data_IF_745914652546
#
_entry.id   IF_745914652546
#
_cell.length_a   1.000
_cell.length_b   1.000
_cell.length_c   1.000
_cell.angle_alpha   90.00
_cell.angle_beta   90.00
_cell.angle_gamma   90.00
#
_symmetry.space_group_name_H-M   'P 1'
#
loop_
_entity.id
_entity.type
_entity.pdbx_description
1 polymer ?
#
# COMPACT_ATOMS: atom_id res chain seq x y z
N UNK A 1 77.97 47.84 7.82
CA UNK A 1 76.83 47.54 7.56
C UNK A 1 76.44 46.13 7.43
N UNK A 2 76.42 45.21 8.06
CA UNK A 2 75.96 43.73 7.64
C UNK A 2 74.27 43.58 7.13
N UNK A 3 73.86 43.42 6.46
CA UNK A 3 72.77 42.72 6.25
C UNK A 3 72.68 41.03 6.31
N UNK A 4 71.71 40.90 7.52
CA UNK A 4 71.51 39.26 7.30
C UNK A 4 70.19 38.81 6.89
N UNK A 5 69.92 38.39 5.52
CA UNK A 5 68.89 37.67 5.09
C UNK A 5 68.38 36.68 5.87
N UNK A 6 67.35 36.64 6.52
CA UNK A 6 66.58 36.09 7.06
C UNK A 6 65.65 34.80 5.83
N UNK A 7 66.11 33.34 6.24
CA UNK A 7 65.24 32.51 4.92
C UNK A 7 64.25 32.03 5.69
N UNK A 8 63.11 32.50 5.04
CA UNK A 8 61.61 31.35 5.73
C UNK A 8 61.69 30.61 4.88
N UNK A 9 61.65 28.76 5.69
CA UNK A 9 61.36 28.09 5.41
C UNK A 9 59.81 27.53 5.43
N UNK A 10 59.14 27.37 4.63
CA UNK A 10 57.84 27.08 4.29
C UNK A 10 57.77 26.12 4.52
N UNK A 11 56.78 25.09 5.39
CA UNK A 11 56.75 23.65 5.50
C UNK A 11 55.20 23.47 4.78
N UNK A 12 55.13 22.73 3.84
CA UNK A 12 54.79 22.17 3.20
C UNK A 12 53.79 20.96 3.89
N UNK A 13 52.71 21.06 4.72
CA UNK A 13 52.08 19.94 5.15
C UNK A 13 51.13 19.55 4.12
N UNK A 14 51.61 17.97 3.25
CA UNK A 14 50.91 17.46 2.75
C UNK A 14 49.74 16.53 3.97
N UNK A 15 48.31 16.97 3.47
CA UNK A 15 47.08 16.48 4.32
C UNK A 15 46.92 15.03 2.95
N UNK A 16 47.09 14.09 3.39
CA UNK A 16 46.89 12.97 2.70
C UNK A 16 45.19 12.54 2.85
N UNK A 17 44.30 13.50 1.66
CA UNK A 17 43.09 12.66 2.30
C UNK A 17 43.25 11.25 1.96
N UNK A 18 42.86 10.47 2.13
CA UNK A 18 42.45 9.13 2.50
C UNK A 18 41.26 9.01 1.51
N UNK A 19 41.28 8.78 0.85
CA UNK A 19 39.91 8.17 -0.27
C UNK A 19 39.42 6.70 -0.07
N UNK A 20 38.97 6.41 0.95
CA UNK A 20 38.67 5.01 1.21
C UNK A 20 37.50 4.38 0.27
N UNK A 21 37.90 3.37 -0.69
CA UNK A 21 38.15 2.67 -1.44
C UNK A 21 36.65 2.36 -1.02
N UNK A 22 35.42 2.73 -1.71
CA UNK A 22 34.09 1.96 -1.33
C UNK A 22 34.41 0.44 -1.49
N UNK A 23 34.10 0.01 0.08
CA UNK A 23 34.32 -1.61 0.48
C UNK A 23 33.28 -2.66 -0.85
N UNK A 24 34.25 -3.66 -1.06
CA UNK A 24 33.56 -4.35 -2.34
C UNK A 24 31.93 -4.90 -1.79
N UNK A 25 30.81 -5.20 -2.68
CA UNK A 25 29.78 -5.67 -1.77
C UNK A 25 29.42 -6.99 -2.07
N UNK A 26 29.56 -7.98 -0.77
CA UNK A 26 29.30 -8.89 -0.69
C UNK A 26 28.08 -9.57 -0.07
N UNK A 27 28.18 -10.73 -0.17
CA UNK A 27 26.60 -11.85 -0.20
C UNK A 27 26.92 -12.33 1.16
N UNK A 28 26.22 -12.07 1.76
CA UNK A 28 25.82 -13.04 3.29
C UNK A 28 25.13 -14.41 2.89
N UNK A 29 25.55 -15.07 2.98
CA UNK A 29 24.60 -16.48 2.78
C UNK A 29 24.30 -17.04 3.80
N UNK A 30 22.38 -17.27 4.38
CA UNK A 30 22.24 -18.01 5.70
C UNK A 30 21.63 -19.23 5.51
N UNK A 31 21.35 -20.31 5.80
CA UNK A 31 21.12 -21.46 5.45
C UNK A 31 19.99 -21.74 6.49
N UNK A 32 18.75 -22.46 5.93
CA UNK A 32 17.48 -22.24 6.99
C UNK A 32 17.56 -23.90 7.54
N UNK A 33 17.15 -23.67 8.38
CA UNK A 33 16.80 -25.24 9.17
C UNK A 33 18.06 -25.29 10.51
N UNK A 34 19.40 -24.82 10.40
CA UNK A 34 20.14 -24.97 11.41
C UNK A 34 19.41 -24.17 12.67
N UNK A 35 20.13 -25.10 13.71
CA UNK A 35 19.55 -24.62 15.33
C UNK A 35 19.61 -22.98 15.80
N UNK A 36 20.78 -22.29 15.13
CA UNK A 36 20.66 -20.89 15.10
C UNK A 36 20.50 -20.06 14.29
N UNK A 37 19.95 -20.75 13.25
CA UNK A 37 19.28 -19.93 11.58
C UNK A 37 19.01 -18.70 12.13
N UNK A 38 17.82 -18.61 12.97
CA UNK A 38 16.94 -17.38 13.48
C UNK A 38 18.25 -15.65 13.88
N UNK A 39 18.87 -16.63 14.77
CA UNK A 39 20.27 -15.57 15.28
C UNK A 39 20.73 -15.00 14.38
N UNK A 40 21.39 -15.62 13.56
CA UNK A 40 22.37 -15.70 12.19
C UNK A 40 21.78 -15.03 11.11
N UNK A 41 20.35 -15.19 11.03
CA UNK A 41 19.68 -13.98 10.10
C UNK A 41 19.47 -12.70 10.43
N UNK A 42 19.65 -12.68 11.69
CA UNK A 42 19.41 -11.09 12.23
C UNK A 42 20.68 -10.47 12.16
N UNK A 43 21.85 -11.54 12.99
CA UNK A 43 23.26 -11.07 12.97
C UNK A 43 23.41 -10.33 11.55
N UNK A 44 23.20 -11.39 10.15
CA UNK A 44 23.40 -10.72 9.12
C UNK A 44 22.79 -9.57 8.32
N UNK A 45 21.53 -9.27 8.78
CA UNK A 45 21.04 -8.36 8.95
C UNK A 45 21.14 -6.99 9.33
N UNK A 46 22.31 -7.07 10.81
CA UNK A 46 22.95 -5.95 11.65
C UNK A 46 24.34 -5.78 10.95
N UNK A 47 24.56 -6.97 10.40
CA UNK A 47 25.99 -6.85 10.05
C UNK A 47 26.21 -6.37 8.67
N UNK A 48 25.42 -6.26 8.02
CA UNK A 48 25.09 -6.41 6.52
C UNK A 48 26.19 -4.80 6.47
N UNK A 49 26.82 -4.74 5.39
CA UNK A 49 27.05 -3.05 4.83
C UNK A 49 26.63 -2.39 3.73
N UNK A 50 26.72 -1.37 3.46
CA UNK A 50 25.89 -0.65 2.37
C UNK A 50 26.40 -1.41 1.02
N UNK A 51 25.64 -1.75 0.26
CA UNK A 51 25.82 -2.38 -0.99
C UNK A 51 25.65 -4.24 -0.93
N UNK A 52 25.93 -4.64 0.63
CA UNK A 52 25.63 -5.89 0.44
C UNK A 52 24.07 -6.73 0.10
N UNK A 53 23.84 -8.04 0.12
CA UNK A 53 23.21 -8.71 -0.13
C UNK A 53 23.21 -9.79 1.31
N UNK A 54 21.70 -9.90 1.59
CA UNK A 54 21.69 -11.06 2.57
C UNK A 54 21.00 -12.14 1.69
N UNK A 55 21.34 -13.01 1.18
CA UNK A 55 20.45 -14.39 0.99
C UNK A 55 20.18 -15.01 2.16
N UNK A 56 18.91 -15.16 1.55
CA UNK A 56 17.99 -16.46 2.47
C UNK A 56 18.40 -17.85 2.00
N UNK A 57 18.68 -18.45 2.29
CA UNK A 57 18.48 -19.43 1.95
C UNK A 57 17.02 -20.30 1.68
N UNK A 58 17.31 -21.45 0.45
CA UNK A 58 15.96 -21.96 0.45
C UNK A 58 15.63 -22.91 2.01
N UNK A 59 14.18 -22.82 2.23
CA UNK A 59 13.57 -23.94 3.30
C UNK A 59 12.54 -22.75 4.42
N UNK A 60 12.11 -23.86 4.86
CA UNK A 60 11.29 -22.79 6.59
C UNK A 60 11.71 -22.75 7.50
N UNK A 61 12.48 -21.18 7.53
CA UNK A 61 12.28 -20.20 8.82
C UNK A 61 11.46 -20.51 9.93
N UNK A 62 11.60 -20.84 11.11
CA UNK A 62 10.65 -21.56 12.19
C UNK A 62 10.84 -19.73 13.06
N UNK A 63 10.48 -18.74 12.84
CA UNK A 63 11.00 -17.45 13.79
C UNK A 63 9.91 -17.36 14.96
N UNK A 64 10.75 -16.71 16.05
CA UNK A 64 9.95 -16.73 17.44
C UNK A 64 9.61 -15.01 17.80
N UNK A 65 10.64 -14.38 17.04
CA UNK A 65 10.77 -12.81 17.19
C UNK A 65 10.92 -12.19 15.64
N UNK A 66 10.68 -10.76 15.41
CA UNK A 66 10.50 -10.24 14.30
C UNK A 66 12.00 -9.87 13.85
N UNK A 67 11.87 -10.11 12.72
CA UNK A 67 13.23 -9.15 12.12
C UNK A 67 13.44 -7.58 11.97
N UNK A 68 14.96 -7.28 11.89
CA UNK A 68 15.36 -6.15 11.41
C UNK A 68 16.34 -5.35 11.07
N UNK A 69 16.15 -4.58 9.19
CA UNK A 69 17.14 -3.67 9.20
C UNK A 69 17.37 -2.77 9.18
N UNK A 70 18.03 -1.81 9.65
CA UNK A 70 18.80 -0.72 9.71
C UNK A 70 20.07 0.32 8.97
N UNK A 71 20.27 -0.43 7.66
CA UNK A 71 21.63 -0.45 7.24
C UNK A 71 20.77 0.11 5.75
N UNK A 72 21.31 1.02 5.00
CA UNK A 72 21.39 1.49 3.56
C UNK A 72 21.81 0.81 2.67
N UNK A 73 20.84 0.58 1.92
CA UNK A 73 21.57 -0.14 0.24
C UNK A 73 22.01 -1.58 0.48
N UNK A 74 20.78 -1.91 0.76
CA UNK A 74 21.37 -3.30 1.29
C UNK A 74 20.11 -4.19 0.38
N UNK A 75 20.61 -5.23 0.09
CA UNK A 75 19.24 -6.11 -0.54
C UNK A 75 18.88 -7.35 0.00
N UNK A 76 18.18 -7.70 0.31
CA UNK A 76 17.25 -8.98 1.26
C UNK A 76 17.17 -9.88 0.07
N UNK A 77 17.45 -11.17 -0.32
CA UNK A 77 17.35 -11.95 -1.27
C UNK A 77 16.78 -13.31 -0.82
N UNK A 78 15.85 -13.91 -1.05
CA UNK A 78 15.48 -15.54 -0.99
C UNK A 78 15.63 -16.40 -2.59
N UNK A 79 15.15 -17.48 -2.47
CA UNK A 79 15.57 -18.50 -3.21
C UNK A 79 14.29 -18.64 -3.88
N UNK A 80 13.28 -17.72 -3.76
CA UNK A 80 11.36 -17.73 -3.98
C UNK A 80 10.32 -17.89 -3.43
N UNK A 81 9.47 -18.06 -3.53
CA UNK A 81 8.16 -17.71 -2.38
C UNK A 81 7.48 -18.80 -2.12
N UNK A 82 7.96 -19.81 -2.94
CA UNK A 82 7.07 -21.41 -3.45
C UNK A 82 7.64 -22.24 -2.23
N UNK A 83 6.21 -22.84 -1.53
CA UNK A 83 6.38 -23.45 -0.74
C UNK A 83 7.22 -25.13 -0.74
N UNK A 84 8.22 -25.43 0.27
CA UNK A 84 9.22 -26.37 -0.28
C UNK A 84 10.28 -26.48 -1.22
N UNK A 85 10.13 -24.92 -2.14
CA UNK A 85 11.61 -24.49 -2.62
C UNK A 85 11.71 -23.20 -2.34
N UNK A 86 11.03 -22.16 -1.77
CA UNK A 86 11.30 -20.77 -1.84
C UNK A 86 12.00 -20.63 -0.22
N UNK A 87 12.17 -19.51 0.22
CA UNK A 87 12.97 -19.15 1.37
C UNK A 87 11.35 -18.48 2.48
N UNK A 88 10.94 -19.02 2.73
CA UNK A 88 9.34 -18.87 3.65
C UNK A 88 10.01 -18.69 5.34
N UNK A 89 9.60 -17.02 5.52
CA UNK A 89 9.85 -16.77 7.15
C UNK A 89 8.82 -16.82 7.99
N UNK A 90 8.47 -17.86 8.23
CA UNK A 90 7.13 -18.14 8.79
C UNK A 90 7.25 -17.95 10.87
N UNK A 91 6.47 -17.05 10.68
CA UNK A 91 6.10 -16.61 12.17
C UNK A 91 4.91 -16.83 13.10
N UNK A 92 4.43 -18.65 12.36
CA UNK A 92 3.82 -18.89 14.01
C UNK A 92 3.89 -19.57 15.02
N UNK A 93 5.13 -19.05 15.21
CA UNK A 93 6.26 -19.19 16.56
C UNK A 93 6.18 -17.84 17.15
N UNK A 94 5.98 -16.76 17.09
CA UNK A 94 6.28 -15.24 16.75
C UNK A 94 5.74 -15.16 18.98
N UNK A 95 6.67 -15.10 19.49
CA UNK A 95 6.17 -14.80 21.05
C UNK A 95 5.75 -13.19 21.01
N UNK A 96 6.22 -12.15 20.78
CA UNK A 96 5.63 -10.89 20.94
C UNK A 96 4.89 -10.54 20.11
N UNK A 97 4.32 -9.50 20.22
CA UNK A 97 3.43 -8.55 19.04
C UNK A 97 4.48 -7.68 18.11
N UNK A 98 4.45 -8.17 17.03
CA UNK A 98 5.18 -7.38 15.99
C UNK A 98 5.40 -7.20 14.69
N UNK A 99 6.11 -6.54 13.97
CA UNK A 99 6.05 -7.13 12.59
C UNK A 99 7.02 -8.64 12.56
N UNK A 100 6.92 -8.87 10.96
CA UNK A 100 7.99 -9.66 10.50
C UNK A 100 9.34 -9.54 10.14
N UNK A 101 9.03 -8.50 9.08
CA UNK A 101 10.32 -7.81 9.17
C UNK A 101 10.09 -6.28 9.46
N UNK A 102 10.96 -5.65 10.07
CA UNK A 102 10.87 -4.34 10.11
C UNK A 102 12.23 -3.57 9.25
N UNK A 103 12.07 -2.42 8.47
CA UNK A 103 12.94 -2.00 7.97
C UNK A 103 12.71 -0.18 8.19
N UNK A 104 13.93 0.14 8.33
CA UNK A 104 14.22 1.83 8.63
C UNK A 104 15.23 2.30 7.92
N UNK A 105 16.02 1.77 7.21
CA UNK A 105 17.09 2.41 6.00
C UNK A 105 16.58 2.54 4.77
N UNK A 106 16.99 3.36 3.50
CA UNK A 106 17.03 3.75 2.54
C UNK A 106 17.49 2.99 1.63
N UNK A 107 17.34 2.80 0.50
CA UNK A 107 17.76 2.08 -0.75
C UNK A 107 17.81 0.82 -0.86
N UNK A 108 16.79 0.07 -0.06
CA UNK A 108 16.45 -1.50 0.27
C UNK A 108 15.84 -1.81 -1.20
N UNK A 109 16.61 -3.11 -1.11
CA UNK A 109 15.75 -4.33 -2.18
C UNK A 109 15.23 -5.38 -1.62
N UNK A 110 14.11 -6.02 -1.52
CA UNK A 110 13.54 -7.27 -0.49
C UNK A 110 12.87 -7.66 -1.82
N UNK A 111 13.67 -8.97 -2.28
CA UNK A 111 12.96 -10.27 -3.06
C UNK A 111 13.14 -11.63 -3.22
N UNK A 112 12.33 -12.11 -3.58
CA UNK A 112 11.94 -13.28 -3.94
C UNK A 112 12.17 -14.76 -2.26
N UNK A 113 11.44 -14.19 -1.13
CA UNK A 113 10.80 -14.43 -0.51
C UNK A 113 9.35 -14.82 0.16
N UNK A 114 8.99 -15.45 1.30
CA UNK A 114 7.61 -15.25 1.94
C UNK A 114 7.69 -15.00 3.07
N UNK A 115 6.76 -14.25 3.62
CA UNK A 115 6.64 -13.56 5.29
C UNK A 115 4.98 -14.24 5.66
N UNK A 116 5.42 -15.47 6.83
CA UNK A 116 3.75 -15.96 7.03
C UNK A 116 3.64 -15.68 8.11
N UNK A 117 1.83 -16.00 8.51
CA UNK A 117 1.75 -15.38 9.98
C UNK A 117 2.26 -15.31 11.10
N UNK A 118 2.63 -13.54 10.58
CA UNK A 118 2.98 -12.87 11.45
C UNK A 118 1.96 -12.26 12.38
N UNK A 119 2.18 -12.20 14.24
CA UNK A 119 1.28 -11.53 14.76
C UNK A 119 1.14 -10.08 14.47
N UNK A 120 1.98 -9.25 14.08
CA UNK A 120 1.64 -7.73 13.37
C UNK A 120 1.49 -7.82 12.03
N UNK A 121 2.30 -6.60 11.53
CA UNK A 121 2.38 -6.50 10.23
C UNK A 121 3.33 -7.17 9.36
N UNK A 122 3.28 -7.63 8.40
CA UNK A 122 3.96 -8.61 7.79
C UNK A 122 5.67 -7.84 7.41
N UNK A 123 5.48 -7.47 6.35
CA UNK A 123 6.97 -6.65 6.43
C UNK A 123 6.16 -5.03 6.35
N UNK A 124 6.95 -4.28 7.54
CA UNK A 124 6.96 -2.61 7.71
C UNK A 124 8.29 -2.24 7.02
N UNK A 125 8.37 -0.99 6.56
CA UNK A 125 9.10 -0.07 5.83
C UNK A 125 8.79 1.26 6.71
N UNK A 126 9.30 1.89 7.64
CA UNK A 126 9.19 2.93 8.41
C UNK A 126 10.25 4.46 8.30
N UNK A 127 9.92 5.81 7.06
CA UNK A 127 11.01 6.26 7.02
C UNK A 127 12.15 5.77 5.48
N UNK A 128 11.25 4.51 5.04
CA UNK A 128 12.89 4.15 4.28
C UNK A 128 12.21 4.45 2.74
N UNK A 129 13.17 5.47 2.51
CA UNK A 129 12.66 6.06 0.95
C UNK A 129 13.92 5.13 -0.39
N UNK A 130 13.06 4.97 -1.04
CA UNK A 130 13.44 4.43 -2.10
C UNK A 130 13.57 2.72 -2.07
N UNK A 131 12.40 2.54 -1.40
CA UNK A 131 12.36 0.89 -1.21
C UNK A 131 11.79 -0.06 -2.18
N UNK A 132 12.05 -1.16 -2.84
CA UNK A 132 11.89 -2.01 -3.68
C UNK A 132 11.21 -3.41 -2.93
N UNK A 133 9.70 -3.26 -3.03
CA UNK A 133 9.38 -5.03 -2.74
C UNK A 133 8.95 -5.30 -3.90
N UNK A 134 9.92 -6.81 -4.08
CA UNK A 134 9.49 -7.45 -5.54
C UNK A 134 9.15 -8.76 -5.45
N UNK A 135 8.95 -9.54 -6.29
CA UNK A 135 8.08 -10.69 -6.17
C UNK A 135 8.37 -11.61 -4.58
N UNK A 136 7.49 -11.51 -3.78
CA UNK A 136 7.28 -11.29 -2.35
C UNK A 136 6.16 -12.13 -2.01
N UNK A 137 5.70 -12.80 -1.22
CA UNK A 137 4.48 -12.89 -0.56
C UNK A 137 4.55 -13.28 0.72
N UNK A 138 3.39 -12.06 0.99
CA UNK A 138 2.85 -12.13 2.64
C UNK A 138 1.75 -12.92 2.65
N UNK A 139 1.46 -13.80 3.91
CA UNK A 139 0.29 -14.55 4.24
C UNK A 139 -0.19 -15.13 5.08
N UNK A 140 -1.23 -15.23 5.68
CA UNK A 140 -1.75 -15.96 6.73
C UNK A 140 -2.48 -16.63 6.39
N UNK A 141 -1.77 -18.21 6.57
CA UNK A 141 -2.22 -19.54 5.90
C UNK A 141 -3.93 -20.00 6.63
N UNK A 142 -4.10 -19.59 7.64
CA UNK A 142 -5.27 -19.91 8.32
C UNK A 142 -6.52 -19.32 7.90
N UNK A 143 -6.33 -18.57 6.57
CA UNK A 143 -7.26 -17.75 6.13
C UNK A 143 -8.12 -16.42 6.48
N UNK A 144 -8.91 -15.69 6.39
CA UNK A 144 -9.40 -14.41 7.07
C UNK A 144 -9.67 -14.62 8.52
N UNK A 145 -8.97 -13.39 9.06
CA UNK A 145 -9.55 -13.73 10.45
C UNK A 145 -9.32 -12.23 11.17
N UNK A 146 -9.68 -11.81 12.15
CA UNK A 146 -9.71 -10.88 13.00
C UNK A 146 -8.13 -10.61 14.05
N UNK A 147 -8.02 -11.70 13.99
CA UNK A 147 -6.70 -11.62 14.79
C UNK A 147 -5.40 -11.69 14.07
N UNK A 148 -5.36 -11.85 12.95
CA UNK A 148 -4.40 -11.53 11.70
C UNK A 148 -3.55 -10.07 11.94
N UNK A 149 -2.46 -10.16 11.70
CA UNK A 149 -1.78 -8.68 11.30
C UNK A 149 -2.87 -7.75 10.48
N UNK A 150 -2.10 -6.66 10.80
CA UNK A 150 -3.41 -5.44 10.01
C UNK A 150 -2.54 -5.56 8.79
N UNK A 151 -1.41 -5.46 8.49
CA UNK A 151 -0.98 -5.26 6.83
C UNK A 151 0.08 -6.14 6.41
N UNK A 152 0.34 -6.55 5.13
CA UNK A 152 0.99 -7.19 4.73
C UNK A 152 2.11 -6.91 4.36
N UNK A 153 2.00 -5.50 3.35
CA UNK A 153 3.57 -5.23 2.65
C UNK A 153 2.94 -3.53 3.10
N UNK A 154 3.62 -2.79 3.92
CA UNK A 154 3.40 -1.92 4.77
C UNK A 154 4.72 -0.91 5.02
N UNK A 155 4.88 0.26 3.81
CA UNK A 155 5.29 1.02 3.62
C UNK A 155 4.64 2.29 4.35
N UNK A 156 5.01 3.08 4.98
CA UNK A 156 4.94 4.76 5.81
C UNK A 156 5.69 5.65 5.96
N UNK A 157 5.40 6.57 5.48
CA UNK A 157 6.79 7.57 5.74
C UNK A 157 7.78 7.91 4.83
N UNK A 158 7.47 7.21 3.84
CA UNK A 158 8.23 7.02 2.97
C UNK A 158 8.58 7.84 1.63
N UNK A 159 9.49 8.05 0.86
CA UNK A 159 8.88 8.27 -0.55
C UNK A 159 9.88 7.46 -1.86
N UNK A 160 9.47 7.40 -2.78
CA UNK A 160 10.01 6.53 -4.02
C UNK A 160 9.96 5.37 -3.28
N UNK A 161 8.65 4.24 -3.56
CA UNK A 161 8.18 3.19 -2.90
C UNK A 161 7.58 2.44 -4.32
N UNK A 162 7.99 1.61 -4.65
CA UNK A 162 7.69 0.66 -5.89
C UNK A 162 7.63 -0.69 -5.05
N UNK A 163 5.94 -1.40 -5.09
CA UNK A 163 5.81 -2.26 -4.94
C UNK A 163 5.47 -3.40 -6.05
N UNK A 164 5.54 -4.36 -6.70
CA UNK A 164 6.03 -4.77 -8.07
C UNK A 164 6.00 -6.84 -7.85
N UNK A 165 4.93 -7.30 -8.48
CA UNK A 165 4.61 -8.88 -8.35
C UNK A 165 4.78 -9.34 -7.25
N UNK A 166 4.22 -8.69 -6.32
CA UNK A 166 4.12 -9.08 -4.89
C UNK A 166 2.47 -9.84 -4.73
N UNK A 167 1.92 -10.82 -3.76
CA UNK A 167 1.10 -11.64 -3.65
C UNK A 167 0.69 -11.51 -1.93
N UNK A 168 -0.62 -10.95 -1.52
CA UNK A 168 -0.69 -10.53 -0.47
C UNK A 168 -2.49 -11.50 0.25
N UNK A 169 -2.22 -12.08 1.06
CA UNK A 169 -3.80 -12.89 1.49
C UNK A 169 -3.91 -12.97 3.17
N UNK A 170 -4.73 -12.24 3.44
CA UNK A 170 -5.66 -12.36 4.99
C UNK A 170 -5.23 -11.56 6.10
N UNK A 171 -4.54 -10.10 5.81
CA UNK A 171 -4.35 -9.17 6.46
C UNK A 171 -5.62 -8.61 7.20
N UNK A 172 -6.38 -8.63 8.12
CA UNK A 172 -6.99 -7.74 9.05
C UNK A 172 -7.36 -6.35 8.94
N UNK A 173 -6.97 -5.72 7.85
CA UNK A 173 -7.24 -4.33 7.53
C UNK A 173 -6.81 -4.22 5.80
N UNK A 174 -5.46 -4.26 5.10
CA UNK A 174 -4.92 -4.29 3.71
C UNK A 174 -3.94 -4.96 3.62
N UNK A 175 -4.18 -6.11 2.54
CA UNK A 175 -3.26 -6.63 1.84
C UNK A 175 -2.00 -6.12 1.47
N UNK A 176 -2.06 -4.78 0.90
CA UNK A 176 -0.86 -3.45 0.63
C UNK A 176 -1.16 -2.38 1.02
N UNK A 177 -0.87 -1.88 2.06
CA UNK A 177 -0.90 -0.28 2.41
C UNK A 177 0.08 0.31 2.29
N UNK A 178 -0.03 1.78 2.00
CA UNK A 178 1.02 2.86 1.57
C UNK A 178 0.63 3.96 2.31
N UNK A 179 0.50 4.24 3.16
CA UNK A 179 0.56 5.09 4.19
C UNK A 179 1.70 6.52 4.33
N UNK A 180 1.03 7.79 3.99
CA UNK A 180 1.92 9.16 4.55
C UNK A 180 3.13 9.23 3.59
N UNK A 181 2.82 8.71 2.41
CA UNK A 181 4.42 8.28 1.57
C UNK A 181 3.92 9.26 0.43
N UNK A 182 4.89 9.23 -0.92
CA UNK A 182 4.73 10.14 -2.01
C UNK A 182 5.67 9.00 -2.71
N UNK A 183 5.54 9.56 -4.16
CA UNK A 183 6.10 9.34 -5.54
C UNK A 183 5.86 7.50 -5.24
N UNK A 184 4.69 7.06 -5.71
CA UNK A 184 4.40 5.42 -5.03
C UNK A 184 3.94 4.81 -6.99
N UNK A 185 4.38 3.59 -6.71
CA UNK A 185 3.72 2.44 -8.03
C UNK A 185 3.86 1.76 -7.21
N UNK A 186 2.60 0.97 -7.41
CA UNK A 186 2.03 -0.58 -6.34
C UNK A 186 1.43 -1.21 -8.12
N UNK A 187 2.22 -2.15 -8.96
CA UNK A 187 1.94 -2.87 -10.13
C UNK A 187 2.16 -4.32 -9.90
N UNK A 188 1.36 -5.32 -10.88
CA UNK A 188 1.87 -6.86 -11.15
C UNK A 188 1.83 -6.90 -10.16
N UNK A 189 0.50 -6.74 -9.05
CA UNK A 189 0.59 -7.55 -6.98
C UNK A 189 -0.98 -8.10 -7.29
N UNK A 190 -0.65 -9.24 -6.32
CA UNK A 190 -2.28 -9.94 -6.16
C UNK A 190 -2.65 -9.62 -4.82
N UNK A 191 -3.57 -9.08 -4.41
CA UNK A 191 -4.00 -8.72 -2.83
C UNK A 191 -5.48 -9.74 -2.97
N UNK A 192 -5.90 -10.79 -1.88
CA UNK A 192 -6.56 -11.43 -1.89
C UNK A 192 -7.29 -12.08 -0.36
N UNK A 193 -8.34 -12.00 -0.05
CA UNK A 193 -9.29 -12.50 0.80
C UNK A 193 -8.39 -11.51 2.44
N UNK A 194 -8.03 -10.24 2.21
CA UNK A 194 -7.86 -9.20 2.96
C UNK A 194 -8.92 -8.11 3.37
N UNK A 195 -9.06 -7.15 4.21
CA UNK A 195 -10.45 -6.31 4.05
C UNK A 195 -10.40 -4.89 3.37
N UNK A 196 -8.89 -4.61 2.80
CA UNK A 196 -8.73 -3.71 1.86
C UNK A 196 -7.86 -4.65 1.02
N UNK A 197 -8.10 -4.84 -0.26
CA UNK A 197 -7.10 -5.63 -1.11
C UNK A 197 -5.33 -4.47 -1.35
N UNK A 198 -6.20 -3.16 -1.64
CA UNK A 198 -4.93 -2.42 -1.70
C UNK A 198 -4.84 -0.85 -1.04
N UNK A 199 -4.40 -0.15 -0.21
CA UNK A 199 -4.89 1.39 0.31
C UNK A 199 -3.91 2.09 0.45
N UNK A 200 -4.09 2.88 -0.43
CA UNK A 200 -3.46 4.50 -0.54
C UNK A 200 -3.69 5.45 0.22
N UNK A 201 -3.40 5.44 1.59
CA UNK A 201 -3.75 6.32 2.61
C UNK A 201 -2.79 7.79 2.81
N UNK A 202 -3.53 9.21 2.85
CA UNK A 202 -2.93 10.29 3.15
C UNK A 202 -1.39 10.53 2.40
N UNK A 203 -1.51 9.74 1.23
CA UNK A 203 -0.19 9.55 0.26
C UNK A 203 -0.12 10.95 -0.55
N UNK A 204 0.52 10.79 -1.39
CA UNK A 204 0.80 11.76 -2.59
C UNK A 204 1.36 11.07 -4.06
N UNK A 205 1.19 11.54 -5.05
CA UNK A 205 1.63 11.18 -6.15
C UNK A 205 1.78 8.94 -6.29
N UNK A 206 0.31 8.67 -7.02
CA UNK A 206 0.83 6.99 -6.82
C UNK A 206 0.00 6.84 -7.85
N UNK A 207 0.84 5.52 -8.46
CA UNK A 207 -0.33 4.67 -9.85
C UNK A 207 -0.54 3.87 -8.79
N UNK A 208 -1.45 3.24 -8.90
CA UNK A 208 -1.78 1.89 -8.75
C UNK A 208 -2.33 1.11 -10.00
N UNK A 209 -1.67 0.21 -10.72
CA UNK A 209 -2.13 -0.59 -12.04
C UNK A 209 -1.46 -2.07 -12.59
N UNK A 210 -2.38 -2.42 -13.44
CA UNK A 210 -1.98 -3.61 -13.76
C UNK A 210 -2.33 -4.81 -12.23
N UNK A 211 -2.74 -4.45 -11.56
CA UNK A 211 -2.79 -5.37 -9.95
C UNK A 211 -4.39 -6.35 -10.32
N UNK A 212 -4.48 -7.33 -9.75
CA UNK A 212 -5.83 -8.11 -9.17
C UNK A 212 -5.80 -8.08 -7.75
N UNK A 213 -6.91 -7.16 -7.49
CA UNK A 213 -7.76 -6.86 -6.36
C UNK A 213 -9.01 -7.83 -6.26
N UNK A 214 -8.45 -9.02 -5.64
CA UNK A 214 -9.80 -9.71 -5.69
C UNK A 214 -10.41 -10.46 -4.21
N UNK A 215 -11.82 -10.89 -4.21
CA UNK A 215 -12.19 -11.33 -3.22
C UNK A 215 -11.47 -11.25 -1.55
N UNK A 216 -11.75 -9.60 -1.64
CA UNK A 216 -11.65 -8.84 -0.72
C UNK A 216 -13.00 -8.56 0.23
N UNK A 217 -12.66 -7.48 1.28
CA UNK A 217 -13.80 -6.98 1.74
C UNK A 217 -14.24 -5.67 0.51
N UNK A 218 -13.10 -4.59 0.77
CA UNK A 218 -13.11 -3.88 -0.29
C UNK A 218 -11.70 -3.95 -1.51
N UNK A 219 -11.83 -3.61 -2.78
CA UNK A 219 -10.32 -4.10 -3.30
C UNK A 219 -9.25 -3.03 -3.41
N UNK A 220 -9.76 -1.56 -3.71
CA UNK A 220 -8.79 -0.42 -3.53
C UNK A 220 -9.09 0.60 -3.11
N UNK A 221 -8.61 0.98 -1.76
CA UNK A 221 -9.07 1.63 -0.88
C UNK A 221 -8.39 3.22 -1.22
N UNK A 222 -8.86 4.18 -1.83
CA UNK A 222 -7.90 5.57 -1.45
C UNK A 222 -8.32 6.70 -0.75
N UNK A 223 -7.93 7.18 0.67
CA UNK A 223 -8.10 7.68 1.64
C UNK A 223 -7.69 8.84 2.09
N UNK A 224 -7.85 9.71 2.60
CA UNK A 224 -7.39 10.41 3.13
C UNK A 224 -8.34 10.85 4.95
N UNK A 225 -7.66 10.54 5.84
CA UNK A 225 -7.84 10.63 6.75
C UNK A 225 -7.66 11.79 7.92
N UNK A 226 -8.35 12.05 9.07
CA UNK A 226 -7.89 13.67 10.04
C UNK A 226 -6.50 12.83 10.93
N UNK A 227 -5.91 13.82 11.67
CA UNK A 227 -5.32 13.36 12.90
C UNK A 227 -3.37 12.37 12.66
N UNK A 228 -3.50 12.42 11.41
CA UNK A 228 -2.29 12.10 10.71
C UNK A 228 -1.21 13.12 10.59
N UNK A 229 0.16 12.49 10.76
CA UNK A 229 1.07 13.42 10.53
C UNK A 229 1.55 14.19 8.96
N UNK A 230 1.19 13.07 8.37
CA UNK A 230 0.60 14.04 6.77
C UNK A 230 -0.72 13.60 6.55
N UNK A 231 -0.96 14.78 5.97
CA UNK A 231 -2.69 15.05 5.57
C UNK A 231 -2.48 15.85 4.28
N UNK A 232 -3.84 15.41 3.15
CA UNK A 232 -4.32 16.15 2.30
C UNK A 232 -3.88 15.31 0.80
N UNK A 233 -4.05 13.45 1.20
CA UNK A 233 -3.84 12.82 0.14
C UNK A 233 -4.27 13.14 -1.29
N UNK A 234 -3.50 13.07 -2.43
CA UNK A 234 -3.76 13.26 -3.70
C UNK A 234 -2.56 13.20 -4.71
N UNK A 235 -3.02 13.71 -5.81
CA UNK A 235 -2.58 12.79 -7.44
C UNK A 235 -2.72 11.37 -7.21
N UNK A 236 -3.82 10.76 -7.28
CA UNK A 236 -4.15 9.33 -7.12
C UNK A 236 -4.46 8.84 -8.39
N UNK A 237 -3.71 7.69 -9.41
CA UNK A 237 -4.12 6.81 -10.63
C UNK A 237 -4.56 5.42 -10.25
N UNK A 238 -5.64 5.34 -10.28
CA UNK A 238 -6.09 3.64 -10.05
C UNK A 238 -6.55 3.35 -11.70
N UNK A 239 -5.56 2.77 -12.32
CA UNK A 239 -5.98 2.39 -13.65
C UNK A 239 -5.38 0.91 -13.90
N UNK A 240 -6.10 0.23 -15.04
CA UNK A 240 -5.89 -1.66 -15.62
C UNK A 240 -5.67 -2.54 -14.63
N UNK A 241 -6.41 -2.42 -13.35
CA UNK A 241 -6.66 -3.31 -12.35
C UNK A 241 -7.93 -4.14 -13.09
N UNK A 242 -7.55 -5.74 -12.10
CA UNK A 242 -8.47 -6.26 -12.25
C UNK A 242 -9.28 -6.27 -10.95
N UNK A 243 -10.50 -5.43 -10.49
CA UNK A 243 -10.79 -5.64 -9.18
C UNK A 243 -12.47 -6.43 -9.57
N UNK A 244 -12.18 -7.37 -8.66
CA UNK A 244 -13.28 -8.46 -9.04
C UNK A 244 -13.81 -9.13 -7.52
N UNK A 245 -14.99 -9.87 -7.92
CA UNK A 245 -15.42 -10.45 -6.24
C UNK A 245 -15.29 -10.64 -5.15
N UNK A 246 -14.78 -9.04 -4.86
CA UNK A 246 -14.51 -8.58 -3.40
C UNK A 246 -15.94 -8.88 -3.01
N UNK A 247 -16.01 -10.09 -1.87
CA UNK A 247 -17.15 -10.39 -1.40
C UNK A 247 -17.02 -11.27 0.11
N UNK A 248 -15.27 -10.97 0.59
CA UNK A 248 -15.56 -11.48 1.95
C UNK A 248 -15.90 -10.65 2.70
N UNK A 249 -16.61 -11.06 3.66
CA UNK A 249 -17.08 -10.66 4.90
C UNK A 249 -16.22 -9.42 5.58
N UNK A 250 -16.64 -8.70 5.99
CA UNK A 250 -15.45 -7.47 6.49
C UNK A 250 -15.00 -8.17 7.88
N UNK A 251 -13.82 -8.12 8.37
CA UNK A 251 -13.19 -8.81 9.42
C UNK A 251 -12.57 -8.21 10.29
N UNK A 252 -12.37 -6.89 10.12
CA UNK A 252 -11.46 -5.71 10.45
C UNK A 252 -12.05 -5.91 12.01
N UNK A 253 -10.30 -5.54 13.00
CA UNK A 253 -11.09 -5.19 14.40
C UNK A 253 -11.89 -3.68 14.14
N UNK A 254 -12.58 -4.20 15.33
CA UNK A 254 -13.80 -2.79 16.15
C UNK A 254 -12.67 -1.93 15.98
N UNK A 255 -13.59 -0.46 15.37
CA UNK A 255 -12.66 0.50 15.58
C UNK A 255 -11.37 1.28 14.51
N UNK A 256 -10.98 0.14 13.60
CA UNK A 256 -10.33 0.65 12.33
C UNK A 256 -11.18 1.21 11.37
N UNK A 257 -10.46 2.20 10.83
CA UNK A 257 -11.62 2.93 9.64
C UNK A 257 -12.17 1.76 8.37
N UNK A 258 -11.76 1.09 8.11
CA UNK A 258 -11.54 -0.49 7.21
C UNK A 258 -13.16 -1.05 7.94
N UNK A 259 -12.76 -1.04 9.36
CA UNK A 259 -14.36 -2.40 9.38
C UNK A 259 -15.05 -1.59 8.98
N UNK A 260 -15.39 0.35 8.45
CA UNK A 260 -16.38 0.67 8.02
C UNK A 260 -17.02 0.62 6.48
N UNK A 261 -15.85 -0.15 5.82
CA UNK A 261 -15.86 -0.52 4.25
C UNK A 261 -17.44 -1.53 4.24
N UNK A 262 -18.37 -0.98 3.13
CA UNK A 262 -18.79 -2.03 2.80
C UNK A 262 -18.40 -3.43 1.89
N UNK A 263 -18.81 -4.53 2.48
CA UNK A 263 -18.27 -5.76 1.93
C UNK A 263 -19.08 -5.45 0.32
N UNK A 264 -17.86 -6.18 -0.59
CA UNK A 264 -18.53 -6.12 -2.49
C UNK A 264 -18.10 -4.15 -2.68
N UNK A 265 -16.99 -3.49 -2.09
CA UNK A 265 -17.28 -2.27 -2.61
C UNK A 265 -15.60 -2.88 -3.56
N UNK A 266 -15.57 -1.99 -4.88
CA UNK A 266 -14.45 -1.86 -6.06
C UNK A 266 -13.08 -1.46 -5.24
N UNK A 267 -13.70 -0.07 -6.28
CA UNK A 267 -12.93 0.89 -5.86
C UNK A 267 -13.73 1.77 -4.84
N UNK A 268 -13.04 2.15 -3.66
CA UNK A 268 -13.25 3.47 -2.26
C UNK A 268 -12.43 4.79 -2.59
N UNK A 269 -13.06 5.84 -3.01
CA UNK A 269 -12.36 7.07 -2.93
C UNK A 269 -13.08 8.05 -1.76
N UNK A 270 -12.28 8.24 -0.66
CA UNK A 270 -12.87 8.92 0.25
C UNK A 270 -12.32 10.14 1.08
N UNK A 271 -12.34 11.13 0.53
CA UNK A 271 -11.60 12.59 1.24
C UNK A 271 -10.74 12.96 0.47
N UNK A 272 -9.97 12.07 -0.37
CA UNK A 272 -8.67 12.53 -1.23
C UNK A 272 -9.31 13.54 -2.47
N UNK A 273 -8.17 14.04 -3.07
CA UNK A 273 -8.43 14.73 -3.95
C UNK A 273 -7.35 14.80 -5.45
N UNK A 274 -7.45 15.07 -6.64
CA UNK A 274 -7.21 14.57 -7.75
C UNK A 274 -7.11 13.30 -8.10
N UNK A 275 -7.70 12.55 -8.08
CA UNK A 275 -7.98 11.13 -7.86
C UNK A 275 -8.78 10.84 -9.20
N UNK A 276 -7.87 9.55 -10.45
CA UNK A 276 -8.38 9.43 -11.69
C UNK A 276 -8.66 7.53 -11.57
N UNK A 277 -9.77 7.27 -11.50
CA UNK A 277 -9.85 6.09 -11.79
C UNK A 277 -10.30 5.67 -12.93
N UNK A 278 -9.75 5.02 -14.13
CA UNK A 278 -9.66 4.85 -15.49
C UNK A 278 -9.29 3.28 -16.16
N UNK A 279 -9.56 2.73 -16.73
CA UNK A 279 -9.40 1.51 -17.38
C UNK A 279 -9.43 -0.03 -17.00
N UNK A 280 -10.16 0.05 -15.62
CA UNK A 280 -10.06 -1.08 -14.57
C UNK A 280 -11.14 -1.89 -15.10
N UNK A 281 -11.19 -3.31 -14.98
CA UNK A 281 -11.93 -4.23 -15.29
C UNK A 281 -12.53 -4.48 -13.97
N UNK A 282 -13.96 -4.44 -13.58
CA UNK A 282 -14.54 -4.42 -12.31
C UNK A 282 -15.76 -5.91 -12.79
N UNK A 283 -15.50 -6.93 -11.91
CA UNK A 283 -16.96 -7.76 -11.87
C UNK A 283 -17.65 -7.97 -10.33
N UNK A 284 -18.46 -8.41 -10.33
CA UNK A 284 -18.93 -9.06 -8.84
C UNK A 284 -18.99 -8.43 -7.95
N UNK A 285 -18.87 -7.13 -7.95
CA UNK A 285 -18.59 -6.75 -6.91
C UNK A 285 -20.09 -6.14 -6.04
N UNK A 286 -20.52 -6.81 -4.52
CA UNK A 286 -21.93 -6.91 -4.54
C UNK A 286 -22.23 -5.51 -4.23
N UNK A 287 -21.53 -4.54 -3.48
CA UNK A 287 -22.24 -2.91 -3.23
C UNK A 287 -21.88 -2.02 -4.71
N UNK A 288 -20.60 -1.89 -5.28
CA UNK A 288 -20.54 -0.85 -5.97
C UNK A 288 -18.95 -1.12 -6.16
N UNK A 289 -19.04 -1.10 -7.91
CA UNK A 289 -17.33 -0.97 -8.65
C UNK A 289 -16.96 0.07 -8.26
N UNK A 290 -17.39 1.13 -8.21
CA UNK A 290 -16.44 2.88 -7.61
C UNK A 290 -17.51 3.35 -6.64
N UNK A 291 -16.69 3.94 -5.70
CA UNK A 291 -17.28 4.82 -4.56
C UNK A 291 -16.89 5.99 -4.14
N UNK A 292 -17.47 7.24 -4.47
CA UNK A 292 -16.64 7.93 -3.98
C UNK A 292 -17.60 8.86 -2.61
N UNK A 293 -17.01 8.82 -1.98
CA UNK A 293 -17.60 9.54 -0.44
C UNK A 293 -16.70 10.74 0.34
N UNK A 294 -17.74 11.39 0.83
CA UNK A 294 -17.11 12.32 2.31
C UNK A 294 -16.74 10.85 3.65
N UNK A 295 -15.91 12.17 4.04
CA UNK A 295 -15.39 11.36 5.52
C UNK A 295 -16.44 12.07 6.18
N UNK A 296 -17.37 11.07 7.13
CA UNK A 296 -18.32 10.99 8.17
C UNK A 296 -18.34 11.15 8.92
N UNK A 297 -17.17 10.84 9.97
CA UNK A 297 -16.84 10.36 10.93
C UNK A 297 -16.65 11.97 12.14
N UNK A 298 -16.98 11.67 12.87
CA UNK A 298 -15.96 12.74 14.28
C UNK A 298 -14.75 13.17 13.93
N UNK A 299 -14.32 14.21 14.04
CA UNK A 299 -13.27 14.46 13.78
C UNK A 299 -12.64 15.92 14.95
N UNK A 300 -11.39 15.89 15.33
CA UNK A 300 -11.07 17.32 15.96
C UNK A 300 -10.20 18.36 15.25
N UNK A 301 -9.99 17.48 14.34
CA UNK A 301 -8.71 18.36 13.18
C UNK A 301 -8.92 19.37 12.64
N UNK A 302 -9.34 20.33 13.11
CA UNK A 302 -9.79 22.19 11.92
C UNK A 302 -9.35 21.92 10.82
N UNK A 303 -8.30 21.05 10.55
CA UNK A 303 -7.33 21.45 9.11
C UNK A 303 -8.13 20.44 7.96
N UNK A 304 -8.22 19.54 8.57
CA UNK A 304 -8.98 18.81 7.86
C UNK A 304 -9.83 18.94 7.02
N UNK A 305 -9.77 18.17 5.40
CA UNK A 305 -10.71 18.48 4.34
C UNK A 305 -11.68 17.05 4.36
N UNK A 306 -13.00 16.73 4.73
CA UNK A 306 -13.52 15.83 4.88
C UNK A 306 -14.20 15.42 3.43
N UNK A 307 -14.15 16.27 2.01
CA UNK A 307 -15.01 16.20 1.18
C UNK A 307 -14.10 15.87 0.04
N UNK A 308 -14.76 14.67 -0.93
CA UNK A 308 -13.60 14.64 -1.96
C UNK A 308 -13.71 15.80 -2.89
N UNK A 309 -12.24 16.08 -3.87
CA UNK A 309 -12.01 17.18 -4.98
C UNK A 309 -11.51 17.03 -6.08
N UNK A 310 -11.81 17.12 -7.32
CA UNK A 310 -11.40 16.67 -8.58
C UNK A 310 -11.01 14.95 -8.85
N UNK A 311 -12.31 14.14 -8.45
CA UNK A 311 -12.09 12.76 -8.72
C UNK A 311 -12.92 12.88 -10.64
N UNK A 312 -11.43 12.10 -11.00
CA UNK A 312 -12.23 11.42 -12.65
C UNK A 312 -12.51 10.03 -12.46
N UNK A 313 -13.71 10.02 -12.60
CA UNK A 313 -13.95 8.15 -13.03
C UNK A 313 -14.86 7.91 -14.75
N UNK A 314 -13.67 7.08 -15.23
CA UNK A 314 -13.99 7.15 -16.87
C UNK A 314 -13.56 6.15 -17.40
N UNK A 315 -13.95 5.69 -17.96
CA UNK A 315 -13.49 4.32 -19.04
C UNK A 315 -13.00 3.06 -19.01
N UNK A 316 -13.78 2.69 -17.51
CA UNK A 316 -13.98 1.78 -16.66
C UNK A 316 -15.17 0.48 -17.91
N UNK A 317 -14.47 -0.59 -17.56
CA UNK A 317 -15.38 -2.02 -17.86
C UNK A 317 -16.30 -2.20 -16.67
N UNK A 318 -17.58 -2.01 -16.70
CA UNK A 318 -18.26 -2.31 -15.60
C UNK A 318 -19.27 -3.92 -15.98
N UNK A 319 -18.78 -4.58 -15.32
CA UNK A 319 -19.46 -6.23 -15.49
C UNK A 319 -20.41 -6.04 -14.29
N UNK A 320 -20.98 -7.67 -13.44
CA UNK A 320 -22.02 -6.98 -12.08
C UNK A 320 -21.86 -6.44 -11.46
N UNK A 321 -22.43 -5.84 -10.88
CA UNK A 321 -22.53 -5.01 -9.53
C UNK A 321 -23.74 -4.21 -8.27
N UNK A 322 -23.76 -4.37 -7.68
CA UNK A 322 -24.74 -3.41 -6.90
C UNK A 322 -25.93 -4.20 -6.32
N UNK A 323 -25.58 -5.96 -6.69
CA UNK A 323 -26.59 -6.88 -6.14
C UNK A 323 -26.96 -7.09 -4.56
N UNK A 324 -26.17 -6.41 -3.92
CA UNK A 324 -26.03 -7.00 -2.41
C UNK A 324 -25.19 -5.63 -1.78
N UNK A 325 -25.92 -4.55 -1.72
CA UNK A 325 -25.18 -3.51 -1.16
C UNK A 325 -25.25 -3.22 0.26
N UNK A 326 -23.84 -3.51 0.75
CA UNK A 326 -23.73 -3.57 2.02
C UNK A 326 -23.17 -2.62 3.01
N UNK A 327 -24.52 -1.40 2.58
CA UNK A 327 -24.47 -0.26 3.59
C UNK A 327 -25.91 0.14 3.84
N UNK A 328 -26.33 1.01 5.12
CA UNK A 328 -27.25 1.16 5.80
C UNK A 328 -28.51 1.59 4.52
N UNK A 329 -29.55 0.97 4.08
CA UNK A 329 -30.29 1.48 3.44
C UNK A 329 -30.43 1.29 2.33
N UNK A 330 -28.91 0.00 1.63
CA UNK A 330 -28.78 -0.31 0.40
C UNK A 330 -29.32 -1.27 -0.14
N UNK A 331 -30.08 -2.06 0.70
CA UNK A 331 -30.89 -3.12 0.32
C UNK A 331 -31.73 -2.53 -0.33
N UNK A 332 -32.96 -1.62 0.63
CA UNK A 332 -33.87 -0.86 0.15
C UNK A 332 -33.57 -0.01 -1.02
N UNK A 333 -32.65 0.64 -1.23
CA UNK A 333 -32.57 1.42 -2.45
C UNK A 333 -32.17 0.52 -3.71
N UNK A 334 -31.68 -0.94 -3.53
CA UNK A 334 -31.21 -1.65 -4.80
C UNK A 334 -32.98 -2.40 -4.93
N UNK A 335 -33.82 -2.77 -4.02
CA UNK A 335 -34.73 -3.29 -4.22
C UNK A 335 -35.51 -2.44 -5.22
N UNK A 336 -35.84 -0.81 -4.70
CA UNK A 336 -36.64 -0.11 -4.96
C UNK A 336 -36.25 0.38 -6.96
N UNK A 337 -34.77 -0.33 -7.19
CA UNK A 337 -34.29 -0.05 -8.74
C UNK A 337 -34.18 -1.28 -9.13
N UNK A 338 -35.33 -2.17 -9.17
CA UNK A 338 -35.23 -3.62 -9.76
C UNK A 338 -34.30 -4.61 -9.18
N UNK A 339 -33.49 -4.12 -8.28
CA UNK A 339 -32.57 -5.50 -7.38
C UNK A 339 -31.29 -5.47 -7.21
N UNK A 340 -30.55 -4.10 -8.05
CA UNK A 340 -29.30 -3.64 -8.18
C UNK A 340 -29.11 -2.08 -8.26
N UNK A 341 -28.47 -2.08 -7.53
CA UNK A 341 -28.15 -0.35 -7.67
C UNK A 341 -27.05 0.06 -8.88
N UNK A 342 -27.10 1.21 -9.12
CA UNK A 342 -25.74 1.26 -10.29
C UNK A 342 -24.41 0.90 -10.47
N UNK A 343 -23.69 0.63 -10.67
CA UNK A 343 -22.17 0.10 -10.79
C UNK A 343 -21.21 1.28 -9.81
N UNK A 344 -21.51 2.58 -10.11
CA UNK A 344 -20.67 4.00 -9.45
C UNK A 344 -21.70 4.52 -8.42
N UNK A 345 -21.47 4.88 -7.54
CA UNK A 345 -22.01 4.95 -6.11
C UNK A 345 -21.52 6.47 -5.81
N UNK A 346 -21.89 7.51 -5.79
CA UNK A 346 -21.35 9.22 -5.47
C UNK A 346 -22.37 9.15 -3.82
N UNK A 347 -21.88 9.63 -2.45
CA UNK A 347 -22.81 10.37 -1.54
C UNK A 347 -23.58 11.90 -1.70
N UNK A 348 -22.75 12.35 -2.82
CA UNK A 348 -23.60 13.48 -2.79
C UNK A 348 -22.46 14.80 -3.09
N UNK A 349 -21.79 14.26 -2.12
CA UNK A 349 -20.65 15.26 -1.55
C UNK A 349 -19.33 15.91 -2.49
N UNK A 350 -18.53 16.84 -1.96
CA UNK A 350 -17.40 17.13 -2.77
C UNK A 350 -17.56 18.33 -4.14
N UNK A 351 -16.27 18.08 -4.60
CA UNK A 351 -15.90 19.64 -5.54
C UNK A 351 -15.34 18.58 -6.85
N UNK A 352 -16.08 19.45 -7.92
CA UNK A 352 -14.82 19.35 -9.45
C UNK A 352 -14.72 17.06 -9.41
N UNK A 353 -16.30 16.65 -8.85
CA UNK A 353 -16.28 15.30 -9.24
C UNK A 353 -17.05 15.20 -10.87
N UNK A 354 -16.35 14.44 -11.30
CA UNK A 354 -16.54 13.87 -13.04
C UNK A 354 -16.59 12.27 -13.07
N UNK A 355 -17.94 12.12 -13.66
CA UNK A 355 -18.15 10.50 -13.73
C UNK A 355 -18.94 10.61 -15.15
N UNK A 356 -17.61 10.23 -15.93
CA UNK A 356 -18.16 9.78 -17.13
C UNK A 356 -18.37 8.29 -17.39
N UNK A 357 -19.32 7.85 -16.61
CA UNK A 357 -19.45 6.30 -16.69
C UNK A 357 -20.67 6.17 -17.09
N UNK A 358 -21.08 4.45 -17.25
CA UNK A 358 -22.61 4.05 -17.58
C UNK A 358 -23.21 3.50 -16.18
N UNK A 359 -24.41 4.85 -15.99
CA UNK A 359 -24.58 4.06 -14.59
C UNK A 359 -24.20 4.64 -13.38
N UNK A 360 -24.43 5.59 -12.94
CA UNK A 360 -23.83 6.45 -11.54
C UNK A 360 -25.40 6.82 -11.01
N UNK A 361 -25.48 6.65 -8.99
CA UNK A 361 -26.60 6.83 -8.03
C UNK A 361 -25.34 7.96 -8.00
N UNK A 362 -26.52 8.82 -7.29
CA UNK A 362 -25.98 9.71 -6.46
C UNK A 362 -27.09 9.79 -5.40
N UNK A 363 -26.44 9.97 -3.76
CA UNK A 363 -27.20 9.60 -2.56
C UNK A 363 -27.87 11.10 -2.43
N UNK A 364 -27.25 12.22 -2.79
CA UNK A 364 -27.69 13.39 -2.72
C UNK A 364 -27.64 14.06 -1.39
N UNK A 365 -26.34 13.56 -0.83
CA UNK A 365 -26.16 13.81 0.61
C UNK A 365 -24.70 15.11 0.69
N UNK A 366 -25.47 16.69 0.44
CA UNK A 366 -24.42 18.00 -0.10
C UNK A 366 -23.58 17.92 1.21
N UNK A 367 -23.18 17.49 2.10
CA UNK A 367 -22.17 17.59 3.21
C UNK A 367 -22.04 16.52 4.00
N UNK A 368 -20.71 16.25 4.98
CA UNK A 368 -20.70 15.15 5.99
C UNK A 368 -21.45 15.26 6.56
N UNK A 369 -22.36 16.55 7.19
CA UNK A 369 -22.93 16.67 8.38
C UNK A 369 -24.72 16.19 7.73
N UNK A 370 -24.93 15.98 6.89
CA UNK A 370 -26.39 15.14 6.09
C UNK A 370 -26.26 14.02 6.94
N UNK A 371 -27.11 13.64 7.51
CA UNK A 371 -27.25 12.56 8.01
C UNK A 371 -28.09 11.43 6.92
N UNK A 372 -27.50 10.27 6.97
CA UNK A 372 -27.37 9.10 5.88
C UNK A 372 -28.77 8.87 5.69
N UNK A 373 -30.27 9.22 6.76
CA UNK A 373 -31.28 8.67 6.52
C UNK A 373 -32.11 9.42 5.67
N UNK A 374 -31.42 11.05 5.45
CA UNK A 374 -31.41 12.21 4.63
C UNK A 374 -31.39 11.61 2.94
N UNK A 375 -30.89 10.74 2.98
CA UNK A 375 -30.77 10.59 0.96
C UNK A 375 -31.39 10.81 0.25
N UNK A 376 -31.86 10.47 -0.98
CA UNK A 376 -32.77 10.73 -2.10
C UNK A 376 -31.56 10.12 -3.46
N UNK A 377 -31.69 9.36 -3.08
CA UNK A 377 -30.96 7.97 -4.15
C UNK A 377 -31.72 8.37 -5.60
N UNK A 378 -30.64 9.23 -6.17
CA UNK A 378 -31.11 9.50 -7.47
C UNK A 378 -30.29 8.76 -8.94
N UNK A 379 -30.55 8.24 -9.62
CA UNK A 379 -29.60 8.05 -11.09
C UNK A 379 -29.03 9.31 -11.47
N UNK A 380 -27.78 9.81 -11.99
CA UNK A 380 -27.42 11.10 -12.20
C UNK A 380 -26.39 10.91 -13.23
N UNK A 381 -26.02 12.05 -14.43
CA UNK A 381 -25.13 12.00 -15.20
C UNK A 381 -23.72 13.01 -14.84
N UNK A 382 -22.94 12.74 -14.73
CA UNK A 382 -21.99 14.09 -14.32
C UNK A 382 -20.85 13.88 -14.79
N UNK A 383 -21.25 14.16 -16.34
CA UNK A 383 -20.29 14.77 -17.27
C UNK A 383 -19.48 16.09 -17.83
N UNK A 384 -18.69 16.52 -17.53
CA UNK A 384 -17.93 17.15 -17.06
C UNK A 384 -16.81 17.73 -18.10
N UNK A 385 -16.31 18.55 -18.11
CA UNK A 385 -14.54 18.86 -18.50
C UNK A 385 -13.86 18.14 -17.64
N UNK A 386 -13.24 17.44 -17.43
CA UNK A 386 -11.91 16.59 -16.37
C UNK A 386 -10.98 18.15 -15.96
N UNK A 387 -10.91 18.23 -15.12
CA UNK A 387 -9.31 18.58 -15.09
C UNK A 387 -8.50 18.15 -15.92
N UNK A 388 -6.98 18.89 -15.96
CA UNK A 388 -5.79 18.02 -16.85
C UNK A 388 -4.93 16.70 -16.00
N UNK A 389 -5.28 15.91 -16.78
CA UNK A 389 -4.84 14.06 -16.36
C UNK A 389 -3.43 14.06 -16.04
N UNK A 390 -3.58 13.38 -14.91
CA UNK A 390 -2.39 13.59 -13.55
C UNK A 390 -0.96 13.03 -14.61
N UNK A 391 0.22 13.64 -13.89
CA UNK A 391 1.14 13.21 -14.81
C UNK A 391 1.70 11.39 -14.66
N UNK A 392 2.34 10.79 -15.34
CA UNK A 392 2.34 9.62 -14.92
C UNK A 392 3.74 9.74 -13.84
N UNK A 393 4.16 8.25 -12.87
CA UNK A 393 4.56 8.25 -11.79
C UNK A 393 6.28 8.24 -12.21
N UNK A 394 7.34 8.67 -12.03
CA UNK A 394 8.25 7.88 -12.59
C UNK A 394 9.51 7.81 -11.04
N UNK A 395 9.76 6.69 -10.62
CA UNK A 395 10.80 6.21 -9.95
C UNK A 395 12.16 6.35 -10.23
N UNK A 396 12.80 6.77 -9.67
CA UNK A 396 14.48 6.55 -9.79
C UNK A 396 14.71 5.18 -10.46
N UNK A 397 15.77 5.59 -11.91
CA UNK A 397 16.07 4.43 -12.83
C UNK A 397 16.69 3.21 -12.09
N UNK A 398 17.24 3.17 -11.29
CA UNK A 398 18.20 2.04 -10.13
C UNK A 398 16.89 1.51 -9.27
N UNK A 399 15.94 1.95 -9.26
CA UNK A 399 14.66 0.92 -9.04
C UNK A 399 14.35 0.25 -9.79
N UNK A 400 13.41 1.14 -11.06
CA UNK A 400 13.28 -0.03 -11.99
C UNK A 400 14.07 -0.88 -12.48
N UNK A 401 15.49 -0.73 -12.84
CA UNK A 401 16.23 -1.27 -13.19
C UNK A 401 16.70 -2.95 -12.26
N UNK A 402 16.06 -2.83 -11.02
CA UNK A 402 16.16 -3.96 -9.83
C UNK A 402 14.97 -4.77 -10.07
N UNK A 403 13.92 -5.00 -10.52
CA UNK A 403 12.60 -5.57 -11.09
C UNK A 403 12.47 -6.24 -12.27
N UNK A 404 13.94 -5.48 -13.53
CA UNK A 404 13.73 -6.14 -14.82
C UNK A 404 14.86 -7.53 -15.11
#
# INVERSE_FOLDING_TARGET
>A
MRFQRLRQAATLCFVAAFVAAPAAAKTISVKAGTPDANEKLQEALILAEPGDTVELGAGVWKLTDGLSLDVDNVTVRGAGTKDGAGSILDFSGQQGAGEGLLVTSDDVFLTNFAVLNTKGDGIKSKGANRIVYHQLRVEWTAGPKETNGAYGVYPVESSDVLIDSVYVRGASDAGIYVGQSKNIVVRDSIATENVAGIEIENSFDADVHDNIAAKNTGGILVFDLPSLPQQGGHNVRVFENIVSDNSTPNFAPKGNIVASVPTGTGVLVMANRNVEVFGNVFDQNGTANVMIVGYRYDHKDPNYQPLPKAIVVRGNQHGKAGYAPAFDGGAQIAAAMGGAIPPVLWDGAGDAIVLDEVGVLSLNLPDVKTPRDQAKPTPVTLKGTPPAALPEIKLPASMEAKVQ
#
